data_IF_417260312647
#
_entry.id   IF_417260312647
#
_cell.length_a   1.000
_cell.length_b   1.000
_cell.length_c   1.000
_cell.angle_alpha   90.00
_cell.angle_beta   90.00
_cell.angle_gamma   90.00
#
_symmetry.space_group_name_H-M   'P 1'
#
loop_
_entity.id
_entity.type
_entity.pdbx_description
1 polymer ?
#
# COMPACT_ATOMS: atom_id res chain seq x y z
N UNK A 1 8.65 7.68 -0.69
CA UNK A 1 7.65 7.69 0.17
C UNK A 1 8.40 7.09 0.63
N UNK A 2 8.15 7.30 2.34
CA UNK A 2 8.33 6.56 3.79
C UNK A 2 6.62 5.94 3.77
N UNK A 3 6.12 5.42 4.86
CA UNK A 3 4.96 4.74 5.26
C UNK A 3 4.23 5.99 5.76
N UNK A 4 4.77 6.60 7.04
CA UNK A 4 4.16 8.13 7.33
C UNK A 4 3.31 9.03 6.13
N UNK A 5 3.96 9.19 5.11
CA UNK A 5 3.33 9.82 3.97
C UNK A 5 2.57 9.36 3.26
N UNK A 6 2.43 8.15 3.00
CA UNK A 6 1.39 7.02 2.25
C UNK A 6 0.46 7.30 3.08
N UNK A 7 0.59 7.04 4.75
CA UNK A 7 -0.74 6.89 5.06
C UNK A 7 -1.36 8.30 5.36
N UNK A 8 -0.93 9.79 5.33
CA UNK A 8 -1.52 10.83 5.30
C UNK A 8 -1.83 10.76 4.31
N UNK A 9 -1.27 10.93 3.21
CA UNK A 9 -2.13 10.88 1.39
C UNK A 9 -3.04 10.00 1.80
N UNK A 10 -3.24 8.95 2.20
CA UNK A 10 -4.29 8.02 1.81
C UNK A 10 -5.72 8.32 2.32
N UNK A 11 -5.20 9.00 3.98
CA UNK A 11 -6.14 9.39 4.70
C UNK A 11 -7.04 10.90 4.53
N UNK A 12 -5.76 11.35 3.88
CA UNK A 12 -5.97 12.96 3.41
C UNK A 12 -7.19 13.39 2.44
N UNK A 13 -7.64 12.36 1.57
CA UNK A 13 -9.07 12.45 0.42
C UNK A 13 -9.88 11.48 0.59
N UNK A 14 -11.29 11.66 0.19
CA UNK A 14 -12.20 10.94 0.24
C UNK A 14 -11.79 9.81 -0.59
N UNK A 15 -11.79 8.73 -0.35
CA UNK A 15 -11.21 7.21 -1.23
C UNK A 15 -12.93 7.22 -2.35
N UNK A 16 -12.42 6.96 -3.45
CA UNK A 16 -13.70 6.75 -4.68
C UNK A 16 -14.07 5.49 -4.83
N UNK A 17 -15.27 5.15 -4.47
CA UNK A 17 -15.81 3.99 -4.22
C UNK A 17 -15.47 3.31 -5.05
N UNK A 18 -14.42 3.65 -6.30
CA UNK A 18 -14.32 2.44 -7.53
C UNK A 18 -12.69 2.54 -7.19
N UNK A 19 -12.23 2.78 -6.16
CA UNK A 19 -10.89 2.02 -5.13
C UNK A 19 -9.88 2.94 -5.41
N UNK A 20 -9.72 3.99 -6.49
CA UNK A 20 -8.59 4.81 -6.79
C UNK A 20 -8.97 6.31 -6.00
N UNK A 21 -8.42 6.39 -5.07
CA UNK A 21 -7.52 7.79 -3.99
C UNK A 21 -6.66 8.15 -5.31
N UNK A 22 -7.00 9.46 -6.06
CA UNK A 22 -6.25 10.44 -6.72
C UNK A 22 -5.23 10.33 -6.23
N UNK A 23 -4.65 11.24 -5.04
CA UNK A 23 -3.44 11.69 -4.22
C UNK A 23 -2.36 10.04 -4.39
N UNK A 24 -3.35 9.09 -4.47
CA UNK A 24 -2.25 7.87 -3.82
C UNK A 24 -2.21 7.28 -5.70
N UNK A 25 -2.80 7.43 -6.57
CA UNK A 25 -2.61 7.09 -8.12
C UNK A 25 -1.57 7.85 -8.37
N UNK A 26 -1.39 9.15 -8.27
CA UNK A 26 -0.49 10.38 -8.75
C UNK A 26 0.82 9.56 -7.90
N UNK A 27 1.10 9.30 -6.42
CA UNK A 27 1.89 9.16 -5.02
C UNK A 27 2.77 7.66 -5.97
N UNK A 28 1.71 7.09 -6.73
CA UNK A 28 2.31 5.06 -7.27
C UNK A 28 2.77 5.32 -8.33
N UNK A 29 2.67 6.17 -9.87
CA UNK A 29 2.96 6.75 -10.23
C UNK A 29 4.13 7.37 -10.75
N UNK A 30 4.65 8.42 -9.65
CA UNK A 30 5.82 9.35 -9.10
C UNK A 30 6.99 8.13 -8.38
N UNK A 31 6.27 7.20 -7.77
CA UNK A 31 6.95 6.44 -6.69
C UNK A 31 7.53 4.97 -7.25
N UNK A 32 6.94 4.50 -8.23
CA UNK A 32 7.09 3.46 -9.01
C UNK A 32 6.83 1.76 -8.17
N UNK A 33 7.37 1.30 -8.40
CA UNK A 33 7.16 -0.48 -8.08
C UNK A 33 6.87 -0.48 -6.43
N UNK A 34 7.90 -0.04 -5.99
CA UNK A 34 7.95 0.15 -4.51
C UNK A 34 7.13 0.46 -3.69
N UNK A 35 6.29 1.67 -4.14
CA UNK A 35 5.39 2.27 -3.42
C UNK A 35 4.17 1.94 -3.82
N UNK A 36 4.18 1.14 -5.35
CA UNK A 36 2.55 0.14 -5.29
C UNK A 36 2.39 -0.46 -4.30
N UNK A 37 3.85 -1.46 -3.91
CA UNK A 37 3.66 -2.30 -3.44
C UNK A 37 3.26 -2.53 -1.66
N UNK A 38 3.64 -1.26 -1.50
CA UNK A 38 3.35 -0.26 -0.18
C UNK A 38 2.04 -0.40 0.13
N UNK A 39 1.15 0.88 -1.02
CA UNK A 39 0.08 0.85 -1.33
C UNK A 39 -1.57 -0.40 -1.24
N UNK A 40 -0.75 -1.29 -2.24
CA UNK A 40 -1.45 -2.79 -2.10
C UNK A 40 -1.47 -3.42 -0.46
N UNK A 41 -0.50 -3.33 0.10
CA UNK A 41 -0.37 -3.38 1.55
C UNK A 41 -0.75 -2.96 2.32
N UNK A 42 -0.58 -1.66 2.46
CA UNK A 42 -1.90 -0.92 3.59
C UNK A 42 -3.15 -1.29 3.07
N UNK A 43 -3.98 -1.44 1.91
CA UNK A 43 -5.12 -1.23 1.41
C UNK A 43 -5.44 -3.13 1.73
N UNK A 44 -4.46 -3.85 1.35
CA UNK A 44 -4.75 -5.66 1.89
C UNK A 44 -5.11 -5.82 3.37
N UNK A 45 -4.24 -5.00 3.97
CA UNK A 45 -4.27 -4.89 5.52
C UNK A 45 -5.58 -4.40 6.27
N UNK A 46 -6.18 -3.39 5.10
CA UNK A 46 -7.07 -2.49 5.97
C UNK A 46 -8.55 -3.03 5.43
N UNK A 47 -8.59 -4.34 4.42
CA UNK A 47 -9.71 -5.20 4.01
C UNK A 47 -9.86 -6.44 4.95
N UNK A 48 -8.42 -6.44 5.22
CA UNK A 48 -8.53 -8.16 6.87
C UNK A 48 -8.90 -7.51 7.64
N UNK A 49 -9.03 -5.54 8.11
CA UNK A 49 -9.25 -5.13 9.54
C UNK A 49 -10.33 -4.34 9.97
N UNK A 50 -10.75 -4.47 8.64
CA UNK A 50 -12.43 -3.58 8.36
C UNK A 50 -11.66 -2.20 9.08
N UNK A 51 -10.66 -1.53 8.92
CA UNK A 51 -10.74 -0.16 9.64
C UNK A 51 -9.29 0.29 8.68
N UNK A 52 -9.23 1.59 8.32
CA UNK A 52 -8.26 2.15 7.98
C UNK A 52 -7.04 2.16 8.77
N UNK A 53 -6.00 2.02 8.09
CA UNK A 53 -4.77 2.14 8.32
C UNK A 53 -4.23 3.27 8.93
N UNK A 54 -3.50 2.99 10.26
CA UNK A 54 -2.80 4.42 10.64
C UNK A 54 -1.37 4.40 11.15
N UNK A 55 -0.74 5.27 11.30
CA UNK A 55 0.71 5.41 12.11
C UNK A 55 1.19 4.28 13.05
N UNK A 56 0.37 3.47 13.68
CA UNK A 56 0.34 2.27 14.56
C UNK A 56 0.62 1.07 14.27
N UNK A 57 0.20 0.72 12.68
CA UNK A 57 0.06 -0.14 12.02
C UNK A 57 1.26 -0.53 11.11
N UNK A 58 2.33 0.29 11.13
CA UNK A 58 3.48 0.52 9.85
C UNK A 58 4.40 -0.98 10.16
N UNK A 59 4.55 -1.55 11.29
CA UNK A 59 4.91 -2.96 11.47
C UNK A 59 4.22 -3.70 10.23
N UNK A 60 2.63 -3.98 10.50
CA UNK A 60 2.07 -5.22 9.98
C UNK A 60 2.03 -4.56 8.81
N UNK A 61 1.75 -3.90 8.06
CA UNK A 61 1.93 -3.40 6.64
C UNK A 61 3.05 -3.56 6.03
N UNK A 62 4.09 -3.08 6.42
CA UNK A 62 5.82 -3.07 5.81
C UNK A 62 5.87 -4.93 5.81
N UNK A 63 5.50 -5.49 7.16
CA UNK A 63 5.34 -7.13 6.67
C UNK A 63 4.91 -7.72 5.72
N UNK A 64 3.53 -7.41 5.00
CA UNK A 64 2.58 -7.54 4.15
C UNK A 64 3.21 -7.54 2.51
N UNK A 65 3.67 -5.72 3.05
CA UNK A 65 4.19 -4.90 1.49
C UNK A 65 5.82 -6.40 1.17
N UNK A 66 6.61 -6.63 2.12
CA UNK A 66 7.71 -7.61 2.56
C UNK A 66 7.24 -9.22 1.98
N UNK A 67 6.16 -9.47 2.20
CA UNK A 67 5.45 -10.66 1.94
C UNK A 67 5.02 -10.54 0.27
N UNK A 68 4.38 -9.74 -0.04
CA UNK A 68 3.74 -8.79 -1.76
C UNK A 68 5.58 -9.44 -2.23
N UNK A 69 6.61 -8.45 -1.99
CA UNK A 69 7.76 -8.62 -2.82
C UNK A 69 8.58 -9.98 -3.08
N UNK A 70 8.74 -10.54 -1.78
CA UNK A 70 8.68 -12.36 -2.15
C UNK A 70 7.91 -12.72 -2.98
N UNK A 71 6.98 -12.93 -3.01
CA UNK A 71 5.56 -13.78 -3.61
C UNK A 71 6.23 -13.20 -5.08
N UNK A 72 6.37 -11.69 -5.58
CA UNK A 72 6.80 -11.45 -6.77
C UNK A 72 8.01 -12.21 -7.18
N UNK A 73 9.23 -11.80 -6.43
CA UNK A 73 10.26 -12.43 -6.58
C UNK A 73 10.29 -13.93 -7.00
N UNK A 74 9.62 -14.92 -6.08
CA UNK A 74 9.12 -16.31 -6.62
C UNK A 74 8.79 -16.65 -7.49
N UNK A 75 7.76 -15.77 -8.05
CA UNK A 75 6.83 -15.54 -9.37
C UNK A 75 7.90 -15.64 -10.88
N UNK A 76 8.28 -14.58 -10.57
CA UNK A 76 9.60 -14.31 -11.68
C UNK A 76 10.52 -14.92 -11.38
N UNK A 77 10.66 -16.28 -10.69
CA UNK A 77 11.71 -17.10 -10.28
C UNK A 77 11.38 -18.52 -10.98
N UNK A 78 10.21 -18.39 -11.18
CA UNK A 78 9.25 -19.74 -11.46
C UNK A 78 8.08 -19.57 -12.11
N UNK A 79 8.06 -18.87 -13.63
CA UNK A 79 7.34 -18.44 -14.46
C UNK A 79 6.31 -19.39 -14.96
#
# INVERSE_FOLDING_TARGET
MNYQDLIKAINTAPRDPGGCTPPVVDVVRAGGEKVRLLVNAALGWEIRRQRKAGLGDEGEVLALRDQLVANIEAARANP
#
